data_IF_269130660926
#
_entry.id   IF_269130660926
#
_cell.length_a   1.000
_cell.length_b   1.000
_cell.length_c   1.000
_cell.angle_alpha   90.00
_cell.angle_beta   90.00
_cell.angle_gamma   90.00
#
_symmetry.space_group_name_H-M   'P 1'
#
loop_
_entity.id
_entity.type
_entity.pdbx_description
1 polymer ?
#
# COMPACT_ATOMS: atom_id res chain seq x y z
N UNK A 1 -18.65 -13.77 -27.72
CA UNK A 1 -20.26 -14.26 -26.77
C UNK A 1 -19.91 -14.58 -25.47
N UNK A 2 -20.40 -13.71 -24.65
CA UNK A 2 -20.29 -13.55 -23.05
C UNK A 2 -21.82 -14.82 -23.06
N UNK A 3 -21.05 -15.77 -22.41
CA UNK A 3 -22.45 -17.14 -22.29
C UNK A 3 -23.44 -16.14 -21.20
N UNK A 4 -24.98 -16.31 -21.38
CA UNK A 4 -25.78 -15.91 -20.86
C UNK A 4 -25.88 -16.40 -19.05
N UNK A 5 -24.86 -15.47 -18.20
CA UNK A 5 -24.95 -15.85 -16.73
C UNK A 5 -26.31 -16.84 -16.09
N UNK A 6 -26.10 -17.80 -15.70
CA UNK A 6 -27.24 -18.45 -14.83
C UNK A 6 -27.75 -17.17 -13.87
N UNK A 7 -29.32 -17.52 -13.20
CA UNK A 7 -30.07 -16.55 -12.55
C UNK A 7 -29.35 -16.46 -11.14
N UNK A 8 -28.93 -17.95 -11.00
CA UNK A 8 -28.70 -18.24 -9.51
C UNK A 8 -27.62 -18.03 -9.33
N UNK A 9 -26.24 -17.97 -10.29
CA UNK A 9 -24.70 -17.31 -10.00
C UNK A 9 -25.10 -16.13 -9.53
N UNK A 10 -25.82 -15.04 -10.34
CA UNK A 10 -26.47 -13.58 -9.97
C UNK A 10 -26.86 -13.38 -8.54
N UNK A 11 -27.97 -14.56 -7.98
CA UNK A 11 -28.41 -14.22 -7.16
C UNK A 11 -27.15 -14.57 -5.91
N UNK A 12 -26.28 -15.46 -5.83
CA UNK A 12 -25.38 -15.84 -5.20
C UNK A 12 -24.34 -14.41 -4.69
N UNK A 13 -23.81 -13.84 -6.64
CA UNK A 13 -23.15 -13.11 -5.99
C UNK A 13 -23.69 -11.76 -5.52
N UNK A 14 -25.00 -11.51 -5.55
CA UNK A 14 -25.53 -10.27 -4.61
C UNK A 14 -25.62 -10.84 -3.23
N UNK A 15 -25.98 -11.97 -2.82
CA UNK A 15 -26.20 -11.88 -1.58
C UNK A 15 -24.31 -12.15 -1.12
N UNK A 16 -23.55 -12.61 -1.54
CA UNK A 16 -21.61 -12.63 -1.29
C UNK A 16 -21.72 -10.96 -1.03
N UNK A 17 -21.61 -9.98 -1.89
CA UNK A 17 -21.63 -8.67 -1.98
C UNK A 17 -22.16 -7.90 -0.79
N UNK A 18 -23.83 -8.18 -0.33
CA UNK A 18 -24.14 -8.01 0.96
C UNK A 18 -23.68 -8.71 1.66
N UNK A 19 -23.27 -9.47 2.43
CA UNK A 19 -22.58 -10.18 3.26
C UNK A 19 -21.25 -9.87 3.67
N UNK A 20 -20.22 -9.37 1.96
CA UNK A 20 -18.74 -8.73 2.61
C UNK A 20 -18.69 -7.53 2.58
N UNK A 21 -19.64 -6.70 2.36
CA UNK A 21 -19.86 -5.03 2.37
C UNK A 21 -18.67 -4.43 3.05
N UNK A 22 -18.39 -5.14 3.76
CA UNK A 22 -17.53 -4.59 4.75
C UNK A 22 -15.19 -4.68 4.70
N UNK A 23 -15.89 -6.00 4.20
CA UNK A 23 -14.39 -6.28 3.18
C UNK A 23 -13.80 -5.97 1.91
N UNK A 24 -14.86 -5.98 1.10
CA UNK A 24 -14.70 -6.23 -0.49
C UNK A 24 -14.47 -4.22 -0.33
N UNK A 25 -13.18 -4.19 -0.92
CA UNK A 25 -12.97 -2.43 -1.02
C UNK A 25 -12.22 -2.57 -1.98
N UNK A 26 -13.34 -1.79 -3.26
CA UNK A 26 -12.78 -1.24 -4.47
C UNK A 26 -12.22 -0.27 -5.22
N UNK A 27 -10.94 0.04 -4.94
CA UNK A 27 -10.16 1.11 -5.45
C UNK A 27 -9.83 1.42 -6.50
N UNK A 28 -10.35 2.65 -6.79
CA UNK A 28 -9.95 3.24 -8.46
C UNK A 28 -9.00 4.56 -7.85
N UNK A 29 -7.82 4.19 -8.65
CA UNK A 29 -6.55 5.06 -8.34
C UNK A 29 -6.50 5.74 -9.54
N UNK A 30 -6.01 6.92 -9.17
CA UNK A 30 -5.80 8.18 -10.27
C UNK A 30 -4.29 8.37 -10.95
N UNK A 31 -4.02 8.74 -11.75
CA UNK A 31 -2.95 9.24 -11.98
C UNK A 31 -2.20 9.73 -10.72
N UNK A 32 -1.03 9.72 -10.38
CA UNK A 32 -0.09 10.51 -9.25
C UNK A 32 -0.56 9.79 -7.64
N UNK A 33 -1.49 8.95 -7.73
CA UNK A 33 -1.84 8.18 -6.30
C UNK A 33 -0.47 7.59 -5.81
N UNK A 34 -0.57 7.43 -4.68
CA UNK A 34 0.68 6.62 -4.09
C UNK A 34 0.26 5.27 -3.85
N UNK A 35 0.65 4.31 -4.19
CA UNK A 35 -0.15 2.86 -3.99
C UNK A 35 0.94 1.52 -3.39
N UNK A 36 0.73 0.74 -2.73
CA UNK A 36 1.37 -0.69 -1.97
C UNK A 36 0.86 -1.98 -3.18
N UNK A 37 2.05 -2.27 -3.51
CA UNK A 37 2.60 -3.35 -4.93
C UNK A 37 2.23 -5.01 -3.80
N UNK A 38 1.35 -5.64 -4.00
CA UNK A 38 1.28 -6.67 -3.44
C UNK A 38 1.77 -7.88 -4.37
N UNK A 39 3.18 -8.06 -3.37
CA UNK A 39 3.96 -9.16 -4.13
C UNK A 39 3.32 -10.54 -4.11
N UNK A 40 2.72 -10.94 -4.95
CA UNK A 40 1.78 -12.19 -5.10
C UNK A 40 2.86 -13.49 -5.50
N UNK A 41 4.20 -13.06 -5.85
CA UNK A 41 4.70 -14.44 -6.40
C UNK A 41 5.65 -14.82 -4.58
N UNK A 42 5.83 -13.88 -3.84
CA UNK A 42 6.12 -13.89 -2.36
C UNK A 42 5.16 -14.41 -1.87
N UNK A 43 3.87 -14.31 -1.27
CA UNK A 43 2.35 -14.96 -0.91
C UNK A 43 2.52 -16.56 -1.42
N UNK A 44 2.50 -16.40 -3.00
CA UNK A 44 2.07 -17.95 -3.28
C UNK A 44 3.37 -19.16 -3.11
N UNK A 45 4.51 -18.56 -2.44
CA UNK A 45 5.42 -19.40 -1.86
C UNK A 45 5.63 -19.68 -0.10
N UNK A 46 5.56 -21.14 -0.04
CA UNK A 46 5.34 -21.30 1.30
C UNK A 46 6.62 -20.96 2.08
N UNK A 47 8.14 -21.16 1.34
CA UNK A 47 9.50 -20.47 2.18
C UNK A 47 9.53 -19.20 2.27
N UNK A 48 8.81 -18.30 1.71
CA UNK A 48 8.83 -16.63 1.76
C UNK A 48 8.06 -16.27 3.00
N UNK A 49 7.24 -16.53 3.93
CA UNK A 49 6.41 -15.93 5.16
C UNK A 49 6.89 -14.83 5.67
N UNK A 50 8.43 -14.98 6.03
CA UNK A 50 9.43 -13.90 6.30
C UNK A 50 9.21 -12.30 5.34
N UNK A 51 9.59 -12.70 4.23
CA UNK A 51 9.27 -11.44 3.34
C UNK A 51 8.23 -10.33 3.59
N UNK A 52 8.50 -9.33 2.88
CA UNK A 52 7.56 -8.29 3.12
C UNK A 52 6.53 -8.68 2.08
N UNK A 53 5.03 -8.48 2.39
CA UNK A 53 3.81 -8.79 1.66
C UNK A 53 4.08 -7.79 0.09
N UNK A 54 3.91 -6.43 0.29
CA UNK A 54 4.32 -5.56 -0.01
C UNK A 54 5.12 -4.45 -0.74
N UNK A 55 5.09 -4.50 -1.60
CA UNK A 55 6.10 -3.87 -2.28
C UNK A 55 6.00 -2.00 -1.89
N UNK A 56 6.82 -1.42 -1.92
CA UNK A 56 6.94 -0.08 -1.16
C UNK A 56 6.12 0.84 -1.93
N UNK A 57 6.11 2.45 -1.56
CA UNK A 57 5.20 3.22 -2.10
C UNK A 57 5.74 3.44 -3.80
N UNK A 58 5.06 3.42 -4.33
CA UNK A 58 4.29 3.71 -5.62
C UNK A 58 3.91 4.65 -6.53
N UNK A 59 4.01 5.20 -7.22
CA UNK A 59 3.08 6.38 -7.83
C UNK A 59 2.56 5.54 -9.36
N UNK A 60 0.86 5.88 -9.54
CA UNK A 60 0.61 5.22 -10.75
C UNK A 60 1.07 6.37 -11.58
N UNK A 61 0.69 6.02 -12.86
CA UNK A 61 1.09 6.75 -14.35
C UNK A 61 -0.26 6.99 -14.82
N UNK A 62 -0.56 5.42 -15.44
CA UNK A 62 -1.69 5.42 -16.08
C UNK A 62 -2.59 3.99 -15.59
N UNK A 63 -3.95 3.98 -15.62
CA UNK A 63 -4.59 3.19 -16.41
C UNK A 63 -4.93 2.78 -17.66
N UNK A 64 -4.92 1.52 -17.76
CA UNK A 64 -5.36 0.56 -19.38
C UNK A 64 -6.35 0.36 -19.00
N UNK A 65 -6.72 0.35 -20.28
CA UNK A 65 -8.82 -0.13 -20.83
C UNK A 65 -9.10 -1.01 -20.30
N UNK A 66 -8.43 -2.42 -19.83
CA UNK A 66 -7.96 -3.81 -19.31
C UNK A 66 -8.11 -3.64 -17.34
N UNK A 67 -8.45 -2.34 -16.80
CA UNK A 67 -7.74 -1.80 -15.18
C UNK A 67 -6.79 -1.95 -15.01
N UNK A 68 -5.95 -2.38 -15.31
CA UNK A 68 -4.16 -2.96 -14.93
C UNK A 68 -3.57 -1.58 -15.08
N UNK A 69 -2.80 -1.04 -14.04
CA UNK A 69 -2.09 -0.11 -13.75
C UNK A 69 -0.91 0.34 -14.44
N UNK A 70 -0.22 1.28 -14.87
CA UNK A 70 1.44 1.52 -14.97
C UNK A 70 1.61 2.51 -13.86
N UNK A 71 2.79 2.01 -13.26
CA UNK A 71 3.44 2.52 -12.02
C UNK A 71 4.84 2.26 -12.03
N UNK A 72 5.50 3.78 -11.30
CA UNK A 72 6.72 3.90 -11.25
C UNK A 72 6.93 4.16 -9.56
N UNK A 73 8.07 3.61 -9.61
CA UNK A 73 8.72 3.77 -8.18
C UNK A 73 8.84 5.05 -7.89
N UNK A 74 9.36 5.46 -6.39
CA UNK A 74 9.32 7.31 -6.45
C UNK A 74 10.57 7.78 -7.02
N UNK A 75 11.68 7.32 -6.96
CA UNK A 75 13.08 7.38 -8.00
C UNK A 75 12.84 7.53 -9.20
N UNK A 76 11.59 7.89 -10.04
CA UNK A 76 11.45 7.63 -11.39
C UNK A 76 11.04 6.55 -11.99
N UNK A 77 11.87 5.53 -11.53
CA UNK A 77 11.70 4.46 -13.03
C UNK A 77 10.56 3.40 -12.81
N UNK A 78 10.23 3.76 -14.09
CA UNK A 78 8.79 2.38 -14.33
C UNK A 78 9.02 0.90 -14.45
N UNK A 79 8.12 0.68 -13.66
CA UNK A 79 7.68 -0.72 -13.13
C UNK A 79 7.56 -1.37 -14.62
N UNK A 80 7.92 -2.58 -15.25
CA UNK A 80 8.60 -2.78 -16.46
C UNK A 80 7.13 -3.23 -16.50
N UNK A 81 5.94 -4.20 -16.10
CA UNK A 81 4.85 -4.48 -15.97
C UNK A 81 3.79 -4.36 -15.89
N UNK A 82 2.49 -4.32 -16.47
CA UNK A 82 1.58 -4.04 -15.74
C UNK A 82 0.80 -4.68 -14.52
N UNK A 83 0.60 -3.71 -13.46
CA UNK A 83 0.42 -4.35 -12.39
C UNK A 83 -1.42 -4.42 -12.32
N UNK A 84 -2.27 -5.83 -11.89
CA UNK A 84 -3.41 -5.72 -11.69
C UNK A 84 -4.19 -5.18 -10.48
N UNK A 85 -5.46 -4.18 -10.77
CA UNK A 85 -6.01 -3.62 -9.86
C UNK A 85 -6.06 -4.13 -8.43
N UNK A 86 -6.31 -5.61 -8.04
CA UNK A 86 -6.54 -6.62 -7.24
C UNK A 86 -4.90 -6.48 -6.34
N UNK A 87 -3.73 -6.10 -7.19
CA UNK A 87 -2.80 -6.16 -6.17
C UNK A 87 -2.52 -4.89 -5.88
N UNK A 88 -3.18 -3.64 -5.99
CA UNK A 88 -2.78 -2.21 -5.48
C UNK A 88 -3.65 -1.89 -4.60
N UNK A 89 -3.40 -1.58 -3.45
CA UNK A 89 -3.83 -0.79 -2.20
C UNK A 89 -3.08 0.11 -2.00
N UNK A 90 -4.17 1.17 -1.57
CA UNK A 90 -4.05 2.28 -1.27
C UNK A 90 -3.25 2.41 -0.27
N UNK A 91 -1.63 3.67 -0.85
CA UNK A 91 -0.74 3.87 0.52
C UNK A 91 -0.88 5.06 1.36
N UNK A 92 -1.35 4.66 2.69
CA UNK A 92 -1.78 6.27 3.44
C UNK A 92 -0.15 6.68 3.72
N UNK A 93 0.23 7.74 2.54
CA UNK A 93 1.18 8.52 3.41
C UNK A 93 0.82 9.21 4.58
N UNK A 94 1.87 8.59 5.87
CA UNK A 94 1.58 9.22 7.02
C UNK A 94 1.67 10.22 7.04
N UNK A 95 0.45 11.41 7.38
CA UNK A 95 0.24 12.71 7.54
C UNK A 95 1.83 12.59 8.73
N UNK A 96 2.19 14.05 8.91
CA UNK A 96 2.90 13.92 10.14
C UNK A 96 2.26 14.04 11.52
N UNK A 97 2.39 13.15 12.41
CA UNK A 97 1.36 12.42 13.35
C UNK A 97 1.51 13.78 14.61
N UNK A 98 0.60 14.43 14.86
CA UNK A 98 0.59 15.21 15.92
C UNK A 98 1.16 14.37 17.49
N UNK A 99 1.96 14.59 17.90
CA UNK A 99 2.80 14.08 19.04
C UNK A 99 1.90 14.86 20.27
N UNK A 100 1.26 13.99 20.83
CA UNK A 100 1.01 15.18 22.08
C UNK A 100 2.16 15.47 23.25
N UNK A 101 1.83 16.39 23.66
CA UNK A 101 3.15 17.18 24.48
C UNK A 101 4.07 15.97 25.53
N UNK A 102 3.19 15.41 26.19
CA UNK A 102 3.50 14.19 27.03
C UNK A 102 4.19 13.15 26.51
N UNK A 103 4.71 12.76 25.12
CA UNK A 103 5.36 11.66 24.41
C UNK A 103 6.43 11.53 25.20
N UNK A 104 7.29 12.05 25.77
CA UNK A 104 8.51 11.77 26.79
C UNK A 104 8.32 11.28 27.68
N UNK A 105 7.42 11.42 28.34
CA UNK A 105 6.23 9.96 29.05
C UNK A 105 6.64 8.89 29.07
N UNK A 106 6.19 9.01 27.75
CA UNK A 106 5.99 7.14 27.27
C UNK A 106 7.02 6.62 26.47
N UNK A 107 8.11 7.62 26.37
CA UNK A 107 9.56 6.92 25.78
C UNK A 107 10.17 7.05 26.70
N UNK A 108 11.18 5.81 27.14
CA UNK A 108 12.55 5.05 28.02
C UNK A 108 13.11 6.07 27.51
N UNK A 109 13.26 7.54 27.04
CA UNK A 109 14.69 8.29 26.42
C UNK A 109 14.51 9.31 27.39
N UNK A 110 15.49 9.81 27.87
CA UNK A 110 15.61 11.24 28.19
C UNK A 110 15.87 12.46 28.01
N UNK A 111 15.59 13.61 27.84
CA UNK A 111 15.55 15.00 27.29
C UNK A 111 17.26 14.81 26.91
N UNK A 112 18.06 14.92 28.30
CA UNK A 112 19.27 14.76 27.33
C UNK A 112 19.92 13.95 26.63
N UNK A 113 19.54 12.50 26.55
CA UNK A 113 19.90 11.87 25.57
C UNK A 113 19.06 11.91 23.86
N UNK A 114 17.90 12.78 23.86
CA UNK A 114 17.51 13.18 22.63
C UNK A 114 18.17 14.21 22.15
N UNK A 115 18.91 15.47 23.12
CA UNK A 115 19.95 16.51 22.70
C UNK A 115 21.23 15.71 22.49
N UNK A 116 21.64 14.45 22.69
CA UNK A 116 22.94 14.16 22.13
C UNK A 116 22.97 13.19 20.79
N UNK A 117 21.91 12.80 20.58
CA UNK A 117 21.25 12.20 19.35
C UNK A 117 21.42 13.52 18.09
N UNK A 118 20.60 14.63 18.62
CA UNK A 118 20.09 15.58 17.40
C UNK A 118 22.05 16.51 17.35
N UNK A 119 22.59 16.39 18.43
CA UNK A 119 23.59 16.97 18.15
C UNK A 119 24.89 16.23 17.32
N UNK A 120 24.75 14.81 17.49
CA UNK A 120 25.28 14.16 16.47
C UNK A 120 25.28 13.68 14.94
N UNK A 121 23.88 14.14 14.96
CA UNK A 121 23.74 14.14 13.53
C UNK A 121 24.27 15.28 12.95
N UNK A 122 24.49 16.51 13.50
CA UNK A 122 24.84 17.69 12.80
C UNK A 122 26.66 17.51 13.02
N UNK A 123 27.55 17.04 13.58
CA UNK A 123 29.09 16.60 13.79
C UNK A 123 29.17 15.82 12.28
N UNK A 124 28.40 14.61 12.18
CA UNK A 124 28.70 14.15 10.80
C UNK A 124 28.82 15.35 9.20
N UNK A 125 28.22 16.17 9.41
CA UNK A 125 28.40 17.06 7.90
C UNK A 125 29.84 18.09 8.19
N UNK A 126 30.37 17.55 9.01
CA UNK A 126 31.59 18.85 8.94
C UNK A 126 32.87 18.03 8.84
#
# INVERSE_FOLDING_TARGET
MCARISEDKVKQLLRYEKDHKAVIKDYKFKLGDLILVRNTATEKNLDKKMKARYLGPMVVIRQTKGGSYVIAEMNGALWQSKVGAFCCVLYYACKAIELPKNVLEWLDISEESLEKILKKDNDDEE
#
